data_IF_259014890994
#
_entry.id   IF_259014890994
#
_cell.length_a   1.000
_cell.length_b   1.000
_cell.length_c   1.000
_cell.angle_alpha   90.00
_cell.angle_beta   90.00
_cell.angle_gamma   90.00
#
_symmetry.space_group_name_H-M   'P 1'
#
loop_
_entity.id
_entity.type
_entity.pdbx_description
1 polymer ?
#
# COMPACT_ATOMS: atom_id res chain seq x y z
N UNK A 1 17.67 -31.04 -3.74
CA UNK A 1 17.84 -31.31 -2.27
C UNK A 1 16.74 -31.08 -1.48
N UNK A 2 15.65 -32.01 -1.35
CA UNK A 2 14.85 -32.06 0.14
C UNK A 2 15.88 -31.47 1.53
N UNK A 3 15.07 -30.01 1.86
CA UNK A 3 15.18 -29.83 3.14
C UNK A 3 14.26 -28.79 3.75
N UNK A 4 13.51 -28.68 4.71
CA UNK A 4 12.48 -27.46 5.33
C UNK A 4 11.22 -27.98 5.22
N UNK A 5 10.89 -29.12 4.71
CA UNK A 5 9.28 -29.27 5.45
C UNK A 5 9.54 -30.21 7.24
N UNK A 6 9.72 -28.78 7.88
CA UNK A 6 10.15 -29.12 9.13
C UNK A 6 8.94 -28.40 10.33
N UNK A 7 7.44 -28.45 10.35
CA UNK A 7 6.57 -28.24 11.20
C UNK A 7 6.96 -27.84 12.60
N UNK A 8 7.34 -26.54 13.12
CA UNK A 8 7.81 -26.13 13.93
C UNK A 8 6.90 -25.47 14.79
N UNK A 9 5.42 -26.22 15.07
CA UNK A 9 4.35 -24.93 15.91
C UNK A 9 5.49 -24.25 16.82
N UNK A 10 5.62 -23.02 17.05
CA UNK A 10 5.68 -22.20 17.46
C UNK A 10 5.44 -22.43 19.82
N UNK A 11 6.33 -23.20 19.77
CA UNK A 11 6.15 -23.26 21.41
C UNK A 11 6.50 -22.02 22.08
N UNK A 12 5.52 -21.29 21.93
CA UNK A 12 5.51 -20.43 23.12
C UNK A 12 4.65 -19.28 22.89
N UNK A 13 3.27 -19.17 24.17
CA UNK A 13 2.73 -18.16 23.77
C UNK A 13 3.49 -16.75 23.91
N UNK A 14 3.60 -16.16 22.70
CA UNK A 14 4.06 -15.44 22.92
C UNK A 14 3.90 -14.14 23.85
N UNK A 15 4.15 -13.80 24.88
CA UNK A 15 3.40 -12.77 25.90
C UNK A 15 3.28 -11.17 25.49
N UNK A 16 2.21 -10.63 25.47
CA UNK A 16 1.84 -9.54 25.39
C UNK A 16 2.73 -8.44 25.52
N UNK A 17 3.26 -7.48 25.21
CA UNK A 17 4.38 -6.61 25.58
C UNK A 17 3.22 -5.82 26.50
N UNK A 18 3.45 -5.38 27.83
CA UNK A 18 2.84 -4.32 28.97
C UNK A 18 2.37 -3.45 28.67
N UNK A 19 2.80 -2.75 27.34
CA UNK A 19 2.18 -1.71 26.98
C UNK A 19 1.55 -1.72 25.95
N UNK A 20 1.45 -3.08 25.47
CA UNK A 20 0.14 -3.50 24.22
C UNK A 20 -0.89 -3.69 25.24
N UNK A 21 -0.76 -4.67 26.08
CA UNK A 21 -2.14 -4.79 26.62
C UNK A 21 -2.17 -3.29 28.02
N UNK A 22 -2.02 -2.64 28.00
CA UNK A 22 -2.24 -1.13 28.63
C UNK A 22 -2.95 -0.19 27.63
N UNK A 23 -2.47 -0.57 26.18
CA UNK A 23 -3.35 -0.15 24.92
C UNK A 23 -4.59 -0.91 25.19
N UNK A 24 -4.69 -1.86 25.21
CA UNK A 24 -5.83 -2.70 25.03
C UNK A 24 -7.08 -2.72 26.09
N UNK A 25 -6.18 -2.19 27.36
CA UNK A 25 -7.15 -1.48 28.55
C UNK A 25 -8.12 -0.70 28.57
N UNK A 26 -7.47 0.56 27.90
CA UNK A 26 -7.88 1.93 27.41
C UNK A 26 -8.36 1.87 26.18
N UNK A 27 -8.64 0.80 25.00
CA UNK A 27 -9.57 0.99 23.96
C UNK A 27 -10.83 1.57 24.32
N UNK A 28 -11.72 1.30 25.24
CA UNK A 28 -12.54 1.60 25.64
C UNK A 28 -13.23 2.96 25.48
N UNK A 29 -11.78 4.25 25.43
CA UNK A 29 -11.86 5.42 26.10
C UNK A 29 -12.30 5.68 24.79
N UNK A 30 -11.55 5.89 24.07
CA UNK A 30 -11.88 6.37 22.55
C UNK A 30 -13.34 6.00 21.62
N UNK A 31 -13.39 4.86 22.26
CA UNK A 31 -15.23 4.54 21.61
C UNK A 31 -15.66 5.38 22.20
N UNK A 32 -16.22 5.29 23.88
CA UNK A 32 -16.90 6.34 24.37
C UNK A 32 -16.88 7.42 23.96
N UNK A 33 -15.78 8.16 23.99
CA UNK A 33 -15.09 9.75 23.27
C UNK A 33 -16.00 9.45 22.09
N UNK A 34 -15.96 8.89 20.66
CA UNK A 34 -16.65 9.17 19.86
C UNK A 34 -17.97 8.39 19.94
N UNK A 35 -18.64 7.68 20.26
CA UNK A 35 -19.78 7.72 20.71
C UNK A 35 -20.24 9.17 21.08
N UNK A 36 -20.09 9.59 22.23
CA UNK A 36 -20.42 10.74 22.52
C UNK A 36 -20.51 12.00 22.12
N UNK A 37 -18.87 11.70 21.22
CA UNK A 37 -18.94 13.18 20.24
C UNK A 37 -20.08 13.33 19.11
N UNK A 38 -20.07 11.94 18.76
CA UNK A 38 -20.84 11.45 17.17
C UNK A 38 -22.46 12.02 17.19
N UNK A 39 -23.08 11.67 18.46
CA UNK A 39 -24.45 12.23 19.10
C UNK A 39 -24.27 13.50 19.40
N UNK A 40 -23.50 13.88 19.85
CA UNK A 40 -24.13 15.14 20.38
C UNK A 40 -23.53 16.57 19.54
N UNK A 41 -21.79 16.32 19.55
CA UNK A 41 -21.32 18.02 18.61
C UNK A 41 -20.65 17.72 17.35
N UNK A 42 -20.61 16.51 17.11
CA UNK A 42 -19.41 15.76 15.64
C UNK A 42 -18.54 15.30 16.39
N UNK A 43 -17.92 14.58 15.97
CA UNK A 43 -16.99 13.71 15.86
C UNK A 43 -15.64 14.63 15.04
N UNK A 44 -14.39 14.76 15.40
CA UNK A 44 -13.55 15.32 14.47
C UNK A 44 -13.32 14.63 12.60
N UNK A 45 -13.75 13.41 12.61
CA UNK A 45 -13.76 12.85 11.50
C UNK A 45 -14.94 13.36 10.74
N UNK A 46 -16.35 13.12 11.46
CA UNK A 46 -17.12 13.77 10.23
C UNK A 46 -17.83 15.01 10.22
N UNK A 47 -16.79 15.84 10.89
CA UNK A 47 -16.99 17.41 10.70
C UNK A 47 -15.95 17.60 9.53
N UNK A 48 -14.57 17.19 9.04
CA UNK A 48 -14.15 16.93 7.95
C UNK A 48 -14.12 16.08 7.07
N UNK A 49 -14.80 14.82 6.52
CA UNK A 49 -14.77 14.36 5.62
C UNK A 49 -16.05 13.79 5.90
N UNK A 50 -16.85 13.71 4.39
CA UNK A 50 -18.41 13.20 4.46
C UNK A 50 -18.14 11.23 4.57
N UNK A 51 -16.93 10.90 4.44
CA UNK A 51 -16.51 9.00 4.49
C UNK A 51 -17.41 8.92 6.30
N UNK A 52 -17.20 9.60 6.97
CA UNK A 52 -17.52 9.51 8.59
C UNK A 52 -18.92 9.97 8.73
N UNK A 53 -19.74 10.60 7.96
CA UNK A 53 -20.78 11.33 8.29
C UNK A 53 -22.14 10.83 9.03
N UNK A 54 -22.31 9.54 7.92
CA UNK A 54 -23.11 8.60 8.55
C UNK A 54 -22.66 7.09 8.49
N UNK A 55 -21.35 7.03 9.73
CA UNK A 55 -21.20 5.54 10.12
C UNK A 55 -20.40 6.03 11.04
N UNK A 56 -21.05 6.01 12.58
CA UNK A 56 -20.08 5.74 13.73
C UNK A 56 -19.22 4.76 13.66
N UNK A 57 -19.67 3.88 12.76
CA UNK A 57 -18.77 2.21 12.78
C UNK A 57 -16.89 2.91 12.12
N UNK A 58 -17.05 3.68 11.06
CA UNK A 58 -15.91 4.64 10.74
C UNK A 58 -15.08 5.17 11.70
N UNK A 59 -15.79 6.11 12.31
CA UNK A 59 -15.33 7.06 13.27
C UNK A 59 -14.91 6.49 14.22
N UNK A 60 -15.33 5.27 15.13
CA UNK A 60 -15.34 4.19 16.08
C UNK A 60 -13.87 3.75 15.70
N UNK A 61 -13.96 2.94 14.33
CA UNK A 61 -12.53 2.06 13.95
C UNK A 61 -11.22 3.02 14.05
N UNK A 62 -11.18 4.08 13.47
CA UNK A 62 -10.29 4.76 13.13
C UNK A 62 -9.75 5.39 14.37
N UNK A 63 -10.73 5.46 15.17
CA UNK A 63 -10.14 6.55 16.67
C UNK A 63 -9.63 4.99 17.15
N UNK A 64 -9.76 3.60 17.39
CA UNK A 64 -9.19 2.75 17.72
C UNK A 64 -8.21 2.47 16.79
N UNK A 65 -7.85 2.49 16.17
CA UNK A 65 -6.85 2.53 14.98
C UNK A 65 -5.69 3.36 15.10
N UNK A 66 -6.44 4.28 15.38
CA UNK A 66 -4.95 5.65 15.56
C UNK A 66 -4.66 5.33 17.40
N UNK A 67 -5.49 4.87 18.10
CA UNK A 67 -5.17 4.53 19.30
C UNK A 67 -4.25 3.55 19.64
N UNK A 68 -3.92 2.37 18.50
CA UNK A 68 -3.49 1.42 18.83
C UNK A 68 -1.98 1.70 18.26
N UNK A 69 -1.89 2.20 16.91
CA UNK A 69 -0.81 2.76 16.23
C UNK A 69 0.50 2.95 16.79
N UNK A 70 0.25 4.11 17.59
CA UNK A 70 1.69 3.93 18.34
C UNK A 70 2.59 2.83 18.73
N UNK A 71 3.56 2.59 18.38
CA UNK A 71 4.73 2.04 19.14
C UNK A 71 4.42 0.75 18.98
N UNK A 72 4.20 0.51 17.90
CA UNK A 72 3.54 -0.93 17.44
C UNK A 72 4.90 -2.18 17.84
N UNK A 73 4.72 -2.83 18.47
CA UNK A 73 6.04 -3.84 18.62
C UNK A 73 5.72 -5.35 17.89
N UNK A 74 7.26 -5.78 17.09
CA UNK A 74 6.97 -7.10 15.93
C UNK A 74 6.62 -7.98 16.62
N UNK A 75 6.38 -8.64 18.32
CA UNK A 75 5.96 -9.70 19.04
C UNK A 75 4.45 -9.56 18.98
N UNK A 76 4.43 -8.41 19.51
CA UNK A 76 2.74 -8.07 19.58
C UNK A 76 1.97 -8.40 18.06
N UNK A 77 2.34 -7.45 16.97
CA UNK A 77 1.55 -7.95 15.83
C UNK A 77 1.67 -8.86 15.40
N UNK A 78 2.67 -9.80 15.54
CA UNK A 78 2.79 -11.16 15.27
C UNK A 78 1.63 -12.02 15.59
N UNK A 79 1.65 -11.55 17.41
CA UNK A 79 0.76 -12.48 18.01
C UNK A 79 -0.93 -12.19 17.61
N UNK A 80 -1.28 -11.09 17.25
CA UNK A 80 -2.67 -10.35 17.30
C UNK A 80 -3.06 -10.14 15.87
N UNK A 81 -2.18 -9.85 15.13
CA UNK A 81 -2.87 -8.73 13.60
C UNK A 81 -2.10 -9.98 12.31
N UNK A 82 -1.18 -10.79 12.44
CA UNK A 82 -0.73 -11.65 11.14
C UNK A 82 -1.79 -12.47 11.15
N UNK A 83 -2.25 -12.67 9.79
CA UNK A 83 -2.84 -13.26 8.92
C UNK A 83 -2.62 -13.97 7.92
N UNK A 84 -2.00 -15.29 7.20
CA UNK A 84 -1.77 -15.17 5.87
C UNK A 84 -2.33 -15.19 5.15
N UNK A 85 -2.01 -14.67 3.85
CA UNK A 85 -2.74 -14.16 2.09
C UNK A 85 -3.64 -15.20 2.12
N UNK A 86 -3.47 -16.54 1.81
CA UNK A 86 -4.29 -17.55 1.53
C UNK A 86 -5.46 -17.57 2.47
N UNK A 87 -5.35 -17.30 4.04
CA UNK A 87 -6.24 -17.19 4.80
C UNK A 87 -7.43 -16.01 4.44
N UNK A 88 -6.87 -15.24 4.51
CA UNK A 88 -7.33 -13.48 4.01
C UNK A 88 -7.86 -13.60 2.84
N UNK A 89 -7.49 -14.21 1.41
CA UNK A 89 -8.30 -14.66 0.25
C UNK A 89 -9.33 -15.70 0.09
N UNK A 90 -9.36 -16.57 1.06
CA UNK A 90 -10.22 -17.62 1.21
C UNK A 90 -11.29 -17.12 1.80
N UNK A 91 -11.21 -16.40 3.11
CA UNK A 91 -12.33 -15.70 3.55
C UNK A 91 -13.35 -14.81 2.63
N UNK A 92 -12.29 -13.85 1.94
CA UNK A 92 -12.97 -13.19 1.14
C UNK A 92 -14.24 -13.78 -0.28
N UNK A 93 -13.26 -15.01 -0.50
CA UNK A 93 -14.23 -15.86 -1.26
C UNK A 93 -15.46 -15.94 -1.56
N UNK A 94 -15.52 -16.30 0.08
CA UNK A 94 -16.18 -17.24 0.92
C UNK A 94 -17.53 -15.94 1.24
N UNK A 95 -17.42 -14.81 1.64
CA UNK A 95 -17.75 -13.84 2.25
C UNK A 95 -18.41 -12.87 1.05
N UNK A 96 -17.22 -12.36 -0.07
CA UNK A 96 -17.59 -11.44 -1.05
C UNK A 96 -18.10 -11.78 -2.53
N UNK A 97 -19.31 -11.44 -2.55
CA UNK A 97 -20.23 -11.69 -4.03
C UNK A 97 -18.68 -11.49 -5.07
N UNK A 98 -18.29 -10.44 -5.15
CA UNK A 98 -17.03 -9.98 -5.90
C UNK A 98 -16.28 -10.81 -6.55
N UNK A 99 -15.64 -11.67 -5.66
CA UNK A 99 -15.02 -12.85 -5.69
C UNK A 99 -15.44 -13.95 -6.92
N UNK A 100 -16.68 -14.15 -7.19
CA UNK A 100 -17.08 -14.86 -7.61
C UNK A 100 -17.25 -14.41 -9.49
N UNK A 101 -17.17 -12.97 -9.55
CA UNK A 101 -17.35 -12.39 -11.17
C UNK A 101 -15.77 -12.31 -11.41
N UNK A 102 -14.65 -12.21 -10.40
CA UNK A 102 -13.11 -12.08 -10.73
C UNK A 102 -12.66 -12.98 -11.25
N UNK A 103 -12.09 -13.32 -12.64
CA UNK A 103 -11.32 -14.27 -13.05
C UNK A 103 -10.02 -14.28 -12.42
N UNK A 104 -9.47 -15.64 -11.94
CA UNK A 104 -8.28 -16.23 -11.50
C UNK A 104 -7.97 -15.89 -9.85
N UNK A 105 -9.47 -15.08 -9.28
CA UNK A 105 -9.17 -14.84 -7.78
C UNK A 105 -8.65 -15.41 -7.14
N UNK A 106 -7.74 -15.61 -6.18
CA UNK A 106 -7.19 -15.74 -5.64
C UNK A 106 -5.78 -17.27 -6.10
N UNK A 107 -5.72 -17.03 -7.49
CA UNK A 107 -4.41 -18.02 -8.24
C UNK A 107 -3.10 -17.36 -7.93
N UNK A 108 -2.50 -18.29 -7.58
CA UNK A 108 -1.05 -17.79 -7.02
C UNK A 108 -0.56 -17.89 -8.37
N UNK A 109 0.08 -16.56 -8.62
CA UNK A 109 1.14 -15.91 -9.59
C UNK A 109 2.73 -16.44 -9.63
N UNK A 110 3.02 -16.49 -8.61
CA UNK A 110 4.14 -16.69 -8.08
C UNK A 110 4.86 -17.05 -6.69
N UNK A 111 5.99 -17.12 -6.43
CA UNK A 111 6.13 -17.20 -4.63
C UNK A 111 5.57 -16.57 -3.49
N UNK A 112 5.56 -15.31 -4.06
CA UNK A 112 4.65 -14.11 -3.26
C UNK A 112 3.73 -13.14 -3.61
N UNK A 113 3.15 -13.53 -4.46
CA UNK A 113 2.01 -13.16 -5.42
C UNK A 113 0.80 -13.92 -6.21
N UNK A 114 -0.68 -13.22 -6.06
CA UNK A 114 -1.22 -13.76 -6.35
C UNK A 114 -2.47 -12.76 -7.17
N UNK A 115 -3.23 -13.64 -8.22
CA UNK A 115 -4.29 -12.82 -9.02
C UNK A 115 -5.55 -12.40 -8.27
N UNK A 116 -6.02 -11.19 -8.28
CA UNK A 116 -6.96 -10.75 -7.76
C UNK A 116 -7.89 -10.63 -8.99
N UNK A 117 -7.65 -10.01 -10.39
CA UNK A 117 -7.98 -10.59 -11.22
C UNK A 117 -7.28 -10.84 -12.32
N UNK A 118 -7.31 -11.66 -13.20
CA UNK A 118 -6.92 -11.87 -14.74
C UNK A 118 -8.01 -11.35 -16.00
N UNK A 119 -7.66 -10.93 -16.94
CA UNK A 119 -7.78 -10.87 -18.62
C UNK A 119 -7.71 -11.52 -19.02
N UNK A 120 -8.78 -11.95 -20.06
CA UNK A 120 -8.57 -13.10 -20.61
C UNK A 120 -8.02 -12.28 -21.93
N UNK A 121 -7.48 -11.43 -22.19
CA UNK A 121 -6.82 -10.72 -23.48
C UNK A 121 -5.19 -11.20 -23.68
N UNK A 122 -4.86 -11.24 -24.64
CA UNK A 122 -3.65 -11.52 -24.69
C UNK A 122 -2.45 -10.52 -24.24
N UNK A 123 -1.31 -10.80 -23.28
CA UNK A 123 -0.71 -10.11 -22.05
C UNK A 123 -0.32 -9.27 -22.47
N UNK A 124 0.49 -9.10 -24.07
CA UNK A 124 0.81 -7.55 -24.75
C UNK A 124 -0.16 -6.35 -24.80
N UNK A 125 -1.68 -7.02 -24.44
CA UNK A 125 -2.69 -6.07 -24.73
C UNK A 125 -3.18 -5.86 -23.49
N UNK A 126 -2.46 -6.47 -22.38
CA UNK A 126 -2.97 -6.10 -20.89
C UNK A 126 -2.39 -5.49 -19.88
N UNK A 127 -2.57 -4.44 -19.24
CA UNK A 127 -2.19 -3.79 -17.85
C UNK A 127 -2.26 -4.59 -17.16
N UNK A 128 -1.03 -4.61 -16.44
CA UNK A 128 -1.15 -5.57 -14.56
C UNK A 128 -1.09 -4.58 -13.86
N UNK A 129 -2.04 -4.23 -13.14
CA UNK A 129 -1.72 -3.38 -11.84
C UNK A 129 -1.16 -4.25 -10.66
N UNK A 130 0.05 -3.87 -10.79
CA UNK A 130 0.93 -4.99 -9.20
C UNK A 130 0.49 -4.46 -8.29
N UNK A 131 -0.34 -4.23 -7.05
CA UNK A 131 -0.66 -3.87 -5.63
C UNK A 131 -0.21 -4.28 -4.76
N UNK A 132 0.97 -3.35 -4.17
CA UNK A 132 1.90 -3.95 -3.09
C UNK A 132 0.93 -2.67 -2.19
N UNK A 133 0.69 -3.32 -0.62
CA UNK A 133 0.05 -3.06 0.40
C UNK A 133 0.22 -2.25 0.94
N UNK A 134 0.33 -1.83 2.32
CA UNK A 134 0.42 -0.20 3.47
C UNK A 134 0.80 -1.43 4.51
N UNK A 135 0.84 -0.72 5.59
CA UNK A 135 1.16 -1.13 7.21
C UNK A 135 2.75 -1.41 7.55
N UNK A 136 3.55 0.24 7.05
CA UNK A 136 5.04 -0.02 7.71
C UNK A 136 5.61 -1.26 7.27
N UNK A 137 5.82 -1.96 6.38
CA UNK A 137 6.39 -2.82 6.22
C UNK A 137 6.15 -4.48 7.31
N UNK A 138 5.91 -4.13 8.38
CA UNK A 138 5.18 -4.62 9.49
C UNK A 138 3.98 -5.65 9.65
N UNK A 139 3.13 -4.92 9.06
CA UNK A 139 1.89 -5.30 8.89
C UNK A 139 1.22 -6.07 7.49
N UNK A 140 0.51 -7.35 8.05
CA UNK A 140 0.30 -7.70 6.85
C UNK A 140 -1.37 -6.94 6.13
N UNK A 141 -1.45 -7.66 4.50
CA UNK A 141 -2.28 -7.00 3.96
C UNK A 141 -3.87 -7.35 4.85
N UNK A 142 -4.67 -6.32 4.78
CA UNK A 142 -6.04 -6.22 5.26
C UNK A 142 -6.94 -6.25 4.57
N UNK A 143 -8.28 -6.85 5.25
CA UNK A 143 -9.80 -7.17 4.87
C UNK A 143 -9.91 -6.11 3.39
N UNK A 144 -9.18 -4.95 4.37
CA UNK A 144 -10.26 -3.44 3.41
C UNK A 144 -9.54 -3.19 2.04
N UNK A 145 -7.61 -3.58 2.43
CA UNK A 145 -6.99 -3.63 1.24
C UNK A 145 -7.15 -4.17 -0.05
N UNK A 146 -7.67 -5.38 0.94
CA UNK A 146 -8.26 -6.71 -0.40
C UNK A 146 -9.55 -6.31 -1.16
N UNK A 147 -10.40 -5.70 -0.20
CA UNK A 147 -11.69 -5.33 -0.83
C UNK A 147 -11.37 -3.93 -1.81
N UNK A 148 -10.70 -3.46 -1.65
CA UNK A 148 -10.42 -2.17 -2.35
C UNK A 148 -9.75 -3.10 -3.80
N UNK A 149 -8.69 -3.47 -3.64
CA UNK A 149 -8.22 -4.36 -4.97
C UNK A 149 -9.32 -5.11 -5.65
N UNK A 150 -10.39 -5.86 -4.97
CA UNK A 150 -10.85 -6.86 -6.10
C UNK A 150 -12.50 -5.41 -6.65
N UNK A 151 -12.29 -4.34 -5.61
CA UNK A 151 -13.24 -3.40 -5.88
C UNK A 151 -13.10 -2.63 -7.11
N UNK A 152 -11.48 -2.40 -7.30
CA UNK A 152 -11.06 -1.75 -8.41
C UNK A 152 -11.13 -2.10 -9.74
N UNK A 153 -11.90 -3.30 -10.11
CA UNK A 153 -11.80 -3.93 -11.35
C UNK A 153 -13.35 -3.47 -11.76
N UNK A 154 -14.09 -3.32 -10.86
CA UNK A 154 -15.68 -2.92 -11.31
C UNK A 154 -15.92 -1.25 -11.46
N UNK A 155 -14.85 -0.62 -10.29
CA UNK A 155 -14.58 0.78 -10.44
C UNK A 155 -14.23 1.20 -12.04
N UNK A 156 -13.70 0.61 -12.63
CA UNK A 156 -13.37 1.24 -14.38
C UNK A 156 -14.61 0.79 -15.19
N UNK A 157 -14.28 1.41 -16.53
CA UNK A 157 -14.90 1.25 -17.17
C UNK A 157 -15.31 0.13 -18.18
N UNK A 158 -16.11 -0.63 -18.33
CA UNK A 158 -15.99 -2.20 -19.37
C UNK A 158 -14.44 -2.13 -20.22
N UNK A 159 -14.22 -1.54 -21.11
CA UNK A 159 -13.57 -1.29 -22.32
C UNK A 159 -12.05 -1.45 -21.07
N UNK A 160 -11.59 -0.43 -19.99
CA UNK A 160 -10.15 -0.38 -19.45
C UNK A 160 -10.39 -1.71 -18.39
N UNK A 161 -11.24 -2.23 -17.69
CA UNK A 161 -12.23 -3.45 -17.02
C UNK A 161 -11.40 -4.74 -17.69
N UNK A 162 -11.81 -5.25 -19.26
CA UNK A 162 -11.28 -5.79 -19.85
C UNK A 162 -9.25 -6.30 -20.12
N UNK A 163 -9.07 -4.72 -20.73
CA UNK A 163 -7.57 -4.87 -20.70
C UNK A 163 -6.75 -4.94 -19.34
N UNK A 164 -7.48 -5.29 -17.90
CA UNK A 164 -6.55 -5.09 -16.41
C UNK A 164 -6.62 -6.16 -16.21
N UNK A 165 -5.76 -6.86 -15.80
CA UNK A 165 -5.26 -7.49 -14.27
C UNK A 165 -5.13 -6.67 -13.43
N UNK A 166 -5.01 -7.76 -12.29
CA UNK A 166 -4.86 -7.00 -10.77
C UNK A 166 -4.17 -8.25 -9.94
N UNK A 167 -2.91 -7.55 -10.10
CA UNK A 167 -2.12 -9.17 -9.20
C UNK A 167 -1.70 -7.85 -7.65
N UNK A 168 -1.42 -9.12 -6.30
CA UNK A 168 -1.25 -8.03 -5.19
C UNK A 168 -0.08 -8.94 -4.79
N UNK A 169 0.85 -8.74 -4.29
CA UNK A 169 2.12 -8.72 -3.99
C UNK A 169 1.93 -8.94 -2.10
N UNK A 170 2.16 -10.56 -1.69
CA UNK A 170 2.14 -11.00 -0.25
C UNK A 170 3.75 -10.34 0.24
N UNK A 171 4.52 -9.53 0.76
CA UNK A 171 5.69 -9.84 0.70
C UNK A 171 6.02 -9.70 1.98
N UNK A 172 7.35 -10.33 1.91
CA UNK A 172 7.92 -11.00 3.51
C UNK A 172 7.82 -9.18 4.67
N UNK A 173 7.71 -9.62 5.43
CA UNK A 173 7.25 -8.91 6.74
C UNK A 173 8.04 -8.44 7.63
N UNK A 174 8.58 -7.48 8.70
CA UNK A 174 9.67 -6.56 9.21
C UNK A 174 9.43 -7.90 10.87
N UNK A 175 7.84 -8.01 10.96
CA UNK A 175 7.76 -9.20 12.38
C UNK A 175 8.13 -10.06 12.30
N UNK A 176 8.62 -10.80 11.04
CA UNK A 176 9.44 -12.22 10.55
C UNK A 176 10.52 -12.09 10.16
N UNK A 177 11.49 -10.71 11.18
CA UNK A 177 12.79 -10.55 11.10
C UNK A 177 13.32 -10.56 9.34
N UNK A 178 12.54 -10.14 8.59
CA UNK A 178 12.64 -9.56 6.65
C UNK A 178 12.97 -8.51 6.77
N UNK A 179 14.24 -7.99 6.81
CA UNK A 179 14.25 -6.48 6.71
C UNK A 179 14.79 -5.88 5.22
N UNK A 180 15.04 -4.64 5.04
CA UNK A 180 15.50 -4.66 3.67
C UNK A 180 16.95 -5.47 3.20
N UNK A 181 17.11 -5.52 1.71
CA UNK A 181 15.89 -5.24 1.04
C UNK A 181 15.01 -6.48 0.72
N UNK A 182 14.90 -7.29 1.56
CA UNK A 182 13.92 -8.70 1.07
C UNK A 182 13.00 -8.26 0.72
N UNK A 183 12.01 -7.32 0.78
CA UNK A 183 10.47 -7.06 0.02
C UNK A 183 10.68 -6.08 -1.39
N UNK A 184 11.92 -5.54 -1.59
CA UNK A 184 12.69 -5.21 -2.55
C UNK A 184 13.13 -6.29 -3.71
N UNK A 185 13.53 -6.89 -3.11
CA UNK A 185 14.16 -8.31 -3.89
C UNK A 185 13.00 -9.04 -4.20
N UNK A 186 11.86 -9.47 -4.02
CA UNK A 186 10.61 -10.32 -3.51
C UNK A 186 9.62 -9.52 -4.79
N UNK A 187 9.80 -8.04 -5.23
CA UNK A 187 8.57 -7.09 -5.98
C UNK A 187 9.66 -7.32 -7.59
N UNK A 188 11.07 -7.25 -7.12
CA UNK A 188 11.79 -7.32 -8.62
C UNK A 188 11.16 -8.77 -9.10
N UNK A 189 11.50 -9.43 -8.28
CA UNK A 189 11.33 -10.83 -8.76
C UNK A 189 10.59 -10.94 -8.99
N UNK A 190 9.06 -10.73 -8.52
CA UNK A 190 7.79 -10.73 -9.45
C UNK A 190 7.89 -10.11 -10.65
N UNK A 191 8.30 -8.50 -10.66
CA UNK A 191 7.78 -7.73 -11.52
C UNK A 191 8.80 -8.42 -13.08
N UNK A 192 9.69 -8.85 -12.84
CA UNK A 192 11.10 -10.00 -13.46
C UNK A 192 10.09 -11.41 -14.37
N UNK A 193 9.03 -11.84 -13.37
CA UNK A 193 8.48 -13.30 -13.52
C UNK A 193 7.24 -12.65 -14.70
N UNK A 194 6.55 -11.61 -14.55
CA UNK A 194 5.65 -11.07 -15.16
C UNK A 194 6.21 -10.61 -17.04
N UNK A 195 7.14 -9.42 -16.71
CA UNK A 195 7.89 -9.60 -17.71
C UNK A 195 8.47 -10.81 -18.95
N UNK A 196 9.20 -11.59 -18.05
CA UNK A 196 9.38 -13.02 -18.95
C UNK A 196 8.11 -14.25 -18.85
N UNK A 197 7.06 -13.65 -18.84
CA UNK A 197 5.97 -14.37 -19.08
C UNK A 197 5.09 -13.54 -20.15
N UNK A 198 5.44 -12.71 -21.23
CA UNK A 198 5.25 -11.38 -21.56
C UNK A 198 4.14 -10.47 -21.37
N UNK A 199 4.75 -10.41 -20.18
CA UNK A 199 3.65 -8.96 -20.07
C UNK A 199 4.45 -7.63 -20.55
N UNK A 200 3.94 -7.00 -20.83
CA UNK A 200 4.69 -5.30 -21.51
C UNK A 200 4.00 -4.11 -20.74
N UNK A 201 2.96 -4.20 -20.31
CA UNK A 201 2.46 -2.90 -19.99
C UNK A 201 1.86 -3.41 -18.10
N UNK A 202 2.76 -3.00 -17.04
CA UNK A 202 2.85 -2.64 -15.89
C UNK A 202 2.26 -1.72 -14.88
N UNK A 203 1.60 -1.64 -14.12
CA UNK A 203 1.09 0.02 -13.18
C UNK A 203 1.66 -0.67 -12.21
N UNK A 204 2.51 0.22 -11.38
CA UNK A 204 2.42 -0.20 -10.15
C UNK A 204 2.18 0.74 -9.43
N UNK A 205 1.28 0.15 -8.44
CA UNK A 205 0.25 0.89 -7.07
C UNK A 205 0.71 0.33 -5.66
N UNK A 206 0.26 1.42 -4.95
CA UNK A 206 0.56 1.17 -3.78
C UNK A 206 -0.24 1.48 -2.61
N UNK A 207 -0.20 1.82 -1.33
CA UNK A 207 -0.79 2.46 -0.02
C UNK A 207 0.56 2.78 0.52
N UNK A 208 0.27 3.95 1.41
CA UNK A 208 1.81 3.97 2.86
C UNK A 208 3.33 3.81 1.80
N UNK A 209 3.25 2.14 3.32
CA UNK A 209 4.61 1.50 2.81
C UNK A 209 4.90 0.59 1.19
N UNK A 210 3.27 0.40 1.08
CA UNK A 210 3.18 0.23 -0.56
C UNK A 210 3.79 0.53 -1.62
N UNK A 211 3.16 2.17 -1.32
CA UNK A 211 3.48 3.28 -2.50
C UNK A 211 5.11 3.53 -2.12
N UNK A 212 5.64 3.43 -0.96
CA UNK A 212 7.12 3.43 -0.86
C UNK A 212 7.60 2.40 -1.97
N UNK A 213 7.17 1.57 -1.48
CA UNK A 213 7.71 0.09 -2.17
C UNK A 213 7.09 0.16 -4.19
N UNK A 214 6.45 0.60 -4.45
CA UNK A 214 6.06 0.54 -5.85
C UNK A 214 7.31 2.36 -6.67
N UNK A 215 7.82 3.30 -5.39
CA UNK A 215 8.28 3.74 -6.21
C UNK A 215 9.61 3.49 -5.67
N UNK A 216 10.31 2.61 -4.80
CA UNK A 216 11.63 1.70 -5.07
C UNK A 216 11.80 0.89 -6.63
N UNK A 217 10.79 0.02 -6.55
CA UNK A 217 11.02 -0.87 -7.61
C UNK A 217 11.06 -0.30 -9.22
N UNK A 218 10.25 1.31 -9.04
CA UNK A 218 10.53 2.15 -10.02
C UNK A 218 11.83 2.66 -10.49
N UNK A 219 12.47 2.86 -9.44
CA UNK A 219 13.88 3.68 -9.35
C UNK A 219 14.41 2.56 -9.39
N UNK A 220 14.49 1.26 -8.46
CA UNK A 220 15.47 0.05 -9.08
C UNK A 220 15.60 -0.17 -10.45
N UNK A 221 14.86 -0.55 -11.08
CA UNK A 221 14.53 -0.77 -12.71
C UNK A 221 15.46 0.54 -13.61
N UNK A 222 14.99 1.79 -13.04
CA UNK A 222 15.60 2.86 -13.35
C UNK A 222 17.12 3.23 -13.14
N UNK A 223 17.71 2.69 -12.82
CA UNK A 223 19.00 2.89 -12.19
C UNK A 223 19.50 1.57 -11.89
N UNK A 224 19.44 0.80 -12.65
CA UNK A 224 19.58 -0.71 -12.49
C UNK A 224 21.57 -1.31 -11.90
N UNK A 225 22.13 -0.36 -12.64
CA UNK A 225 23.67 -0.56 -11.54
C UNK A 225 23.75 -0.47 -10.62
N UNK A 226 23.15 1.18 -9.36
CA UNK A 226 22.84 1.47 -8.40
C UNK A 226 22.38 0.05 -7.62
N UNK A 227 21.20 -0.55 -8.17
CA UNK A 227 20.40 -1.82 -7.53
C UNK A 227 21.69 -3.03 -7.35
N UNK A 228 21.89 -3.09 -8.27
CA UNK A 228 23.11 -4.03 -8.60
C UNK A 228 24.09 -3.86 -7.43
N UNK A 229 25.03 -2.87 -7.51
CA UNK A 229 25.60 -2.53 -6.01
C UNK A 229 25.14 -2.88 -4.65
N UNK A 230 23.98 -2.66 -4.44
CA UNK A 230 22.72 -2.76 -3.51
C UNK A 230 22.52 -4.51 -2.53
N UNK A 231 22.79 -5.07 -4.57
CA UNK A 231 22.50 -6.45 -3.95
C UNK A 231 24.07 -7.26 -4.11
N UNK A 232 25.05 -6.95 -4.94
CA UNK A 232 26.02 -7.06 -4.39
C UNK A 232 26.76 -7.20 -2.88
N UNK A 233 26.25 -6.43 -2.05
CA UNK A 233 26.30 -5.82 -0.67
C UNK A 233 25.59 -6.93 -0.19
N UNK A 234 24.50 -7.16 -0.66
CA UNK A 234 23.38 -7.69 0.66
C UNK A 234 23.18 -9.72 -0.51
N UNK A 235 24.95 -9.96 -0.46
CA UNK A 235 25.07 -11.29 -1.47
C UNK A 235 24.12 -12.56 -1.11
N UNK A 236 23.51 -12.66 -0.15
CA UNK A 236 22.63 -13.69 0.14
C UNK A 236 21.20 -13.62 -0.46
N UNK A 237 20.90 -12.47 -1.27
CA UNK A 237 20.17 -12.82 -2.42
C UNK A 237 20.40 -12.68 -3.94
N UNK A 238 20.39 -13.85 -4.41
CA UNK A 238 20.34 -13.99 -5.89
C UNK A 238 19.80 -13.60 -7.02
N UNK A 239 19.82 -12.60 -7.49
CA UNK A 239 19.04 -11.91 -8.47
C UNK A 239 19.93 -12.60 -9.69
N UNK A 240 19.40 -13.82 -10.39
CA UNK A 240 18.97 -14.35 -11.25
C UNK A 240 18.64 -13.88 -12.77
N UNK A 241 18.22 -12.69 -12.99
CA UNK A 241 17.59 -11.86 -14.13
C UNK A 241 18.61 -10.52 -14.22
N UNK A 242 18.79 -9.88 -15.70
CA UNK A 242 18.82 -8.43 -15.89
C UNK A 242 18.16 -7.64 -15.60
N UNK A 243 18.55 -6.48 -14.66
CA UNK A 243 17.76 -5.39 -13.92
C UNK A 243 17.28 -4.37 -15.08
N UNK A 244 18.88 -4.53 -16.00
CA UNK A 244 18.82 -3.64 -17.20
C UNK A 244 17.93 -4.33 -18.14
N UNK A 245 17.41 -5.19 -18.56
CA UNK A 245 16.59 -5.95 -19.03
C UNK A 245 15.03 -5.55 -18.92
N UNK A 246 14.69 -5.41 -18.09
CA UNK A 246 13.13 -4.94 -17.47
C UNK A 246 12.91 -3.26 -17.82
N UNK A 247 11.82 -3.61 -18.47
CA UNK A 247 10.75 -2.67 -19.19
C UNK A 247 10.41 -1.81 -17.84
N UNK A 248 10.37 -0.17 -17.73
CA UNK A 248 10.29 0.66 -17.14
C UNK A 248 8.50 0.34 -16.90
N UNK A 249 8.22 0.73 -15.33
CA UNK A 249 6.67 0.62 -15.39
C UNK A 249 5.62 1.78 -15.91
N UNK A 250 4.81 1.58 -16.60
CA UNK A 250 4.06 2.59 -17.82
C UNK A 250 3.27 3.48 -16.27
N UNK A 251 3.03 3.56 -15.31
CA UNK A 251 2.29 3.90 -14.76
C UNK A 251 2.97 3.59 -12.81
N UNK A 252 2.79 4.67 -11.94
CA UNK A 252 3.15 4.70 -10.78
C UNK A 252 1.49 5.47 -10.27
N UNK A 253 0.49 4.62 -9.22
CA UNK A 253 -0.29 4.96 -8.36
C UNK A 253 -0.11 4.75 -7.22
N UNK A 254 0.06 5.77 -6.24
CA UNK A 254 0.90 5.98 -4.84
C UNK A 254 -0.32 7.18 -4.14
N UNK A 255 -0.69 6.09 -2.71
CA UNK A 255 -1.96 6.38 -2.11
C UNK A 255 -0.61 6.93 -0.73
N UNK A 256 -1.15 7.85 -0.55
CA UNK A 256 -0.41 8.61 0.94
C UNK A 256 1.07 8.11 0.88
N UNK A 257 1.73 8.23 0.09
CA UNK A 257 3.45 7.46 -0.07
C UNK A 257 4.19 7.28 1.00
N UNK A 258 4.76 7.20 1.91
CA UNK A 258 5.26 6.72 2.79
C UNK A 258 6.84 7.20 2.50
N UNK A 259 7.23 8.49 1.95
CA UNK A 259 8.45 8.69 1.51
C UNK A 259 9.99 8.72 2.44
N UNK A 260 9.45 8.99 3.94
CA UNK A 260 11.01 8.87 4.23
C UNK A 260 10.63 8.10 5.90
N UNK A 261 10.55 6.80 5.97
CA UNK A 261 10.89 6.25 6.60
C UNK A 261 12.41 6.11 8.00
N UNK A 262 12.30 6.09 8.87
CA UNK A 262 12.86 6.16 10.02
C UNK A 262 13.03 7.92 10.35
N UNK A 263 12.09 8.67 9.31
CA UNK A 263 12.12 10.19 9.74
C UNK A 263 10.67 10.82 10.70
N UNK A 264 10.70 11.26 11.83
CA UNK A 264 9.71 11.97 12.04
C UNK A 264 8.82 12.25 11.41
N UNK A 265 7.50 12.64 11.35
CA UNK A 265 6.70 13.07 10.83
C UNK A 265 6.52 15.34 10.95
N UNK A 266 7.39 15.89 9.93
CA UNK A 266 7.72 17.11 9.81
C UNK A 266 6.15 17.87 10.67
N UNK A 267 6.51 18.79 10.88
CA UNK A 267 5.44 19.65 11.78
C UNK A 267 4.58 20.54 10.37
N UNK A 268 3.41 20.28 10.78
CA UNK A 268 2.52 20.72 9.38
C UNK A 268 2.68 22.24 9.23
N UNK A 269 2.83 22.40 7.70
CA UNK A 269 2.93 23.34 7.09
C UNK A 269 1.65 24.25 6.73
N UNK A 270 0.34 23.38 6.81
CA UNK A 270 -1.01 23.86 6.70
C UNK A 270 -2.12 24.50 7.53
N UNK A 271 -0.83 24.41 8.98
CA UNK A 271 -1.49 24.65 9.98
C UNK A 271 -3.23 24.10 10.19
N UNK A 272 -3.69 22.48 9.82
CA UNK A 272 -4.71 21.61 9.93
C UNK A 272 -4.27 20.71 11.40
N UNK A 273 -5.52 20.54 11.73
CA UNK A 273 -5.55 19.66 12.57
C UNK A 273 -5.26 18.35 12.22
N UNK A 274 -4.38 17.32 12.21
CA UNK A 274 -3.86 16.16 12.03
C UNK A 274 -4.94 14.79 13.27
N UNK A 275 -5.32 15.70 14.36
CA UNK A 275 -5.52 14.91 15.54
C UNK A 275 -6.99 13.40 14.82
N UNK A 276 -6.54 12.60 15.22
CA UNK A 276 -6.89 11.34 14.83
C UNK A 276 -6.95 10.92 13.60
N UNK A 277 -6.05 11.42 12.82
CA UNK A 277 -4.79 10.29 11.66
C UNK A 277 -4.56 9.04 12.11
N UNK A 278 -4.44 7.66 11.25
CA UNK A 278 -4.01 6.84 11.65
C UNK A 278 -2.97 6.07 11.54
N UNK A 279 -1.48 7.60 11.57
CA UNK A 279 0.01 6.95 11.65
C UNK A 279 0.00 7.80 13.10
N UNK A 280 1.15 7.55 13.70
CA UNK A 280 1.83 8.04 14.71
C UNK A 280 2.85 8.57 14.61
N UNK A 281 3.39 9.33 15.26
CA UNK A 281 5.13 10.28 15.35
C UNK A 281 6.17 9.45 15.66
N UNK A 282 5.46 8.24 15.48
CA UNK A 282 6.98 6.93 15.88
C UNK A 282 7.79 6.22 14.89
N UNK A 283 8.98 5.83 14.71
CA UNK A 283 9.33 5.91 14.10
C UNK A 283 10.21 4.58 13.68
N UNK A 284 9.53 3.67 14.53
CA UNK A 284 9.95 2.26 15.39
C UNK A 284 9.84 0.90 14.09
N UNK A 285 8.74 1.37 13.05
CA UNK A 285 8.67 0.31 11.80
C UNK A 285 9.28 0.83 10.86
N UNK A 286 10.13 2.17 10.90
CA UNK A 286 11.15 2.17 9.63
C UNK A 286 12.30 1.46 10.49
N UNK A 287 12.91 1.71 11.70
CA UNK A 287 14.11 1.05 12.28
C UNK A 287 13.81 -0.52 12.40
N UNK A 288 12.27 -0.93 12.07
CA UNK A 288 12.40 -2.15 11.88
C UNK A 288 12.47 -2.91 10.59
N UNK A 289 12.48 -1.72 9.62
CA UNK A 289 12.56 -2.53 8.32
C UNK A 289 14.44 -2.55 7.87
N UNK A 290 14.88 -1.33 8.63
CA UNK A 290 16.43 -1.09 8.87
C UNK A 290 17.30 -1.72 9.63
N UNK A 291 16.64 -2.23 10.79
CA UNK A 291 17.33 -2.48 12.04
C UNK A 291 19.15 -1.81 12.26
N UNK A 292 20.13 -2.73 12.07
CA UNK A 292 21.44 -2.30 12.41
C UNK A 292 22.00 -1.97 10.80
N UNK A 293 21.09 -1.91 9.79
CA UNK A 293 22.12 -1.63 8.79
C UNK A 293 22.26 -0.02 8.75
N UNK A 294 23.75 0.15 8.12
CA UNK A 294 23.67 1.41 7.37
C UNK A 294 22.98 2.17 6.68
N UNK A 295 22.21 2.62 6.95
CA UNK A 295 21.19 4.06 6.46
C UNK A 295 21.66 4.32 5.28
N UNK A 296 23.09 4.90 5.58
CA UNK A 296 23.86 5.54 4.14
C UNK A 296 23.84 5.05 3.05
N UNK A 297 24.12 3.40 2.90
CA UNK A 297 23.93 2.71 1.78
C UNK A 297 23.10 2.39 1.30
N UNK A 298 21.61 2.75 1.93
CA UNK A 298 19.93 2.15 1.27
C UNK A 298 19.54 3.51 1.15
N UNK A 299 20.55 5.05 1.29
CA UNK A 299 19.36 5.80 1.86
C UNK A 299 18.20 6.23 0.93
N UNK A 300 19.04 6.23 -1.01
CA UNK A 300 18.60 6.77 -2.02
C UNK A 300 17.32 5.71 -1.95
N UNK A 301 17.06 4.44 -1.73
CA UNK A 301 15.89 3.32 -1.92
C UNK A 301 15.24 3.14 -0.29
N UNK A 302 15.41 4.19 0.46
CA UNK A 302 14.89 4.65 1.95
C UNK A 302 14.43 5.93 2.46
N UNK A 303 14.91 7.22 2.34
CA UNK A 303 14.13 8.41 2.52
C UNK A 303 14.66 8.80 0.92
N UNK A 304 13.37 9.07 0.41
CA UNK A 304 13.39 9.81 -0.81
C UNK A 304 13.21 11.44 -0.71
N UNK A 305 13.09 11.93 0.17
CA UNK A 305 13.26 13.33 0.80
C UNK A 305 14.88 13.72 0.61
N UNK A 306 15.98 12.83 0.84
CA UNK A 306 17.38 13.35 0.64
C UNK A 306 17.64 13.39 -1.09
N UNK A 307 16.96 12.89 -1.87
CA UNK A 307 17.06 13.09 -3.31
C UNK A 307 17.01 13.84 -4.22
N UNK A 308 17.33 14.40 -5.18
CA UNK A 308 17.10 14.99 -6.30
C UNK A 308 16.67 14.61 -7.70
N UNK A 309 16.38 15.82 -8.29
CA UNK A 309 15.86 14.84 -9.41
C UNK A 309 16.68 14.19 -10.62
N UNK A 310 17.83 15.16 -10.69
CA UNK A 310 18.88 14.73 -11.72
C UNK A 310 19.55 13.78 -11.59
N UNK A 311 19.70 12.95 -10.64
CA UNK A 311 20.22 11.95 -10.11
C UNK A 311 19.83 11.07 -9.99
N UNK A 312 18.51 11.33 -9.42
CA UNK A 312 17.40 9.90 -8.72
C UNK A 312 16.13 9.73 -9.46
N UNK A 313 15.51 10.49 -10.15
CA UNK A 313 14.01 10.48 -10.88
C UNK A 313 14.13 11.21 -11.82
N UNK A 314 14.80 11.34 -12.77
CA UNK A 314 15.19 11.70 -14.57
C UNK A 314 14.89 10.45 -14.71
N UNK A 315 15.65 9.34 -14.97
CA UNK A 315 14.73 8.38 -15.60
C UNK A 315 14.17 7.05 -14.85
N UNK A 316 13.34 7.89 -14.36
CA UNK A 316 11.55 7.23 -13.83
C UNK A 316 10.81 7.10 -14.53
N UNK A 317 10.32 6.91 -15.92
CA UNK A 317 9.58 7.07 -16.95
C UNK A 317 8.02 7.39 -16.31
N UNK A 318 7.58 6.90 -16.17
CA UNK A 318 6.39 7.31 -15.27
C UNK A 318 5.91 8.62 -14.50
N UNK A 319 7.10 9.13 -13.89
CA UNK A 319 6.74 10.21 -13.27
C UNK A 319 7.31 11.64 -14.33
N UNK A 320 7.94 11.00 -15.76
CA UNK A 320 8.38 12.31 -16.46
C UNK A 320 7.37 11.85 -17.36
N UNK A 321 6.50 11.16 -17.78
CA UNK A 321 5.76 11.10 -18.81
C UNK A 321 4.36 11.19 -18.48
N UNK A 322 4.18 12.09 -17.36
CA UNK A 322 2.81 11.97 -16.50
C UNK A 322 1.84 11.01 -16.85
N UNK A 323 2.17 10.33 -15.78
CA UNK A 323 1.92 8.65 -15.85
C UNK A 323 1.91 8.33 -14.24
N UNK A 324 2.29 9.54 -13.49
CA UNK A 324 2.16 9.37 -11.75
C UNK A 324 1.07 10.24 -11.51
N UNK A 325 0.10 9.39 -10.64
CA UNK A 325 -0.88 9.86 -9.56
C UNK A 325 -0.26 9.69 -7.98
N UNK A 326 -0.23 10.83 -7.33
CA UNK A 326 -0.49 10.98 -6.10
C UNK A 326 -1.35 11.35 -4.80
N UNK A 327 -2.01 10.55 -4.54
CA UNK A 327 -2.93 10.78 -3.34
C UNK A 327 -2.79 11.13 -1.90
N UNK A 328 -3.19 12.26 -1.40
CA UNK A 328 -2.69 12.19 -0.10
C UNK A 328 -4.30 12.54 1.23
N UNK A 329 -3.90 12.54 1.92
CA UNK A 329 -5.21 13.20 2.93
C UNK A 329 -4.52 14.33 3.48
N UNK A 330 -5.84 15.69 3.08
CA UNK A 330 -5.41 17.12 3.71
C UNK A 330 -5.23 16.65 5.11
N UNK A 331 -5.41 16.38 6.29
CA UNK A 331 -5.06 16.09 7.67
C UNK A 331 -3.70 15.02 7.88
N UNK A 332 -2.93 14.43 7.35
CA UNK A 332 -2.28 13.66 7.13
C UNK A 332 -0.82 14.29 8.08
N UNK A 333 -0.57 13.49 8.88
CA UNK A 333 1.02 13.68 9.48
C UNK A 333 2.12 13.54 8.67
N UNK A 334 1.87 12.61 7.65
CA UNK A 334 3.04 12.57 6.79
C UNK A 334 3.13 13.27 5.52
N UNK A 335 2.15 14.53 5.44
CA UNK A 335 1.34 15.30 4.34
C UNK A 335 2.61 16.16 3.89
N UNK A 336 3.03 17.03 4.84
CA UNK A 336 4.85 17.66 4.44
C UNK A 336 5.74 16.56 4.12
N UNK A 337 6.40 15.78 4.23
CA UNK A 337 7.32 14.89 3.81
C UNK A 337 6.95 14.40 2.44
N UNK A 338 5.22 14.24 2.16
CA UNK A 338 5.09 13.89 0.34
C UNK A 338 5.10 15.04 -0.34
N UNK A 339 4.72 16.11 0.25
CA UNK A 339 4.87 17.47 -0.67
C UNK A 339 6.27 17.71 -0.43
N UNK A 340 6.98 17.43 0.35
CA UNK A 340 8.96 17.37 -0.41
C UNK A 340 8.95 16.78 -1.34
N UNK A 341 8.77 15.20 -1.61
CA UNK A 341 8.73 14.27 -1.83
C UNK A 341 8.70 15.02 -3.58
N UNK A 342 7.05 15.19 -3.78
CA UNK A 342 6.47 15.75 -4.99
C UNK A 342 7.41 16.97 -5.76
N UNK A 343 7.82 17.85 -4.55
CA UNK A 343 8.70 18.67 -5.64
C UNK A 343 10.22 18.55 -5.50
N UNK A 344 10.47 17.23 -5.22
CA UNK A 344 11.40 16.58 -5.59
C UNK A 344 11.71 15.39 -6.88
N UNK A 345 10.39 15.12 -7.00
CA UNK A 345 10.76 14.47 -8.09
C UNK A 345 9.47 14.82 -9.48
N UNK A 346 8.75 16.20 -9.28
CA UNK A 346 8.29 16.62 -10.10
C UNK A 346 8.59 17.74 -10.84
N UNK A 347 10.24 17.42 -11.25
CA UNK A 347 10.88 18.93 -11.61
C UNK A 347 10.39 18.98 -13.36
N UNK A 348 9.75 18.07 -13.83
CA UNK A 348 8.89 18.10 -15.17
C UNK A 348 7.56 18.27 -14.91
N UNK A 349 6.59 19.04 -14.15
CA UNK A 349 5.37 19.26 -14.01
C UNK A 349 4.13 18.12 -14.24
N UNK A 350 4.60 17.02 -13.91
CA UNK A 350 3.85 16.13 -14.86
C UNK A 350 3.18 14.89 -13.96
N UNK A 351 3.58 15.13 -12.53
CA UNK A 351 2.98 14.35 -11.24
C UNK A 351 1.66 14.70 -11.63
N UNK A 352 0.57 13.81 -10.77
CA UNK A 352 -0.92 14.51 -10.56
C UNK A 352 -0.88 14.42 -9.06
N UNK A 353 -1.39 15.35 -8.53
CA UNK A 353 -0.97 15.42 -7.32
C UNK A 353 -2.48 15.77 -6.38
N UNK A 354 -2.99 15.01 -5.88
CA UNK A 354 -4.71 15.39 -5.34
C UNK A 354 -5.12 14.78 -3.73
N UNK A 355 -5.10 15.83 -3.29
CA UNK A 355 -5.67 16.49 -1.64
C UNK A 355 -6.94 15.90 -1.37
N UNK A 356 -7.17 14.50 -0.85
CA UNK A 356 -8.83 14.47 -0.30
C UNK A 356 -9.24 15.27 0.80
N UNK A 357 -10.12 16.51 0.71
CA UNK A 357 -10.87 17.36 2.17
C UNK A 357 -10.68 16.44 3.53
N UNK A 358 -10.65 17.29 4.23
CA UNK A 358 -10.66 16.44 5.45
C UNK A 358 -10.13 15.03 5.94
N UNK A 359 -9.46 14.47 4.61
CA UNK A 359 -8.71 13.01 4.28
C UNK A 359 -7.75 12.55 5.39
N UNK A 360 -7.43 11.41 5.74
CA UNK A 360 -6.51 11.09 6.79
C UNK A 360 -5.83 9.58 5.89
N UNK A 361 -4.63 9.54 6.66
CA UNK A 361 -3.16 8.63 5.95
C UNK A 361 -4.53 7.47 5.07
N UNK A 362 -4.01 7.07 3.69
CA UNK A 362 -4.62 6.25 2.74
C UNK A 362 -5.89 6.05 3.06
N UNK A 363 -7.03 7.41 3.35
CA UNK A 363 -8.03 7.05 3.30
C UNK A 363 -8.98 6.28 2.24
N UNK A 364 -8.35 5.84 0.81
CA UNK A 364 -9.00 5.34 -0.05
C UNK A 364 -8.68 3.60 0.75
N UNK A 365 -8.13 2.81 1.17
CA UNK A 365 -7.73 1.67 1.49
C UNK A 365 -8.43 1.36 3.02
N UNK A 366 -8.02 2.77 3.65
CA UNK A 366 -8.83 2.07 4.87
C UNK A 366 -9.88 2.23 5.36
N UNK A 367 -10.65 3.65 4.55
CA UNK A 367 -11.80 4.27 5.15
C UNK A 367 -12.98 3.92 3.44
N UNK A 368 -12.56 4.36 2.40
CA UNK A 368 -13.40 3.88 1.08
C UNK A 368 -13.94 2.92 0.83
N UNK A 369 -12.95 1.42 1.45
CA UNK A 369 -13.31 0.34 0.99
C UNK A 369 -13.72 -0.67 2.02
N UNK A 370 -13.85 -0.01 3.46
CA UNK A 370 -14.90 -0.40 4.34
C UNK A 370 -16.07 -0.96 3.87
N UNK A 371 -16.51 0.28 2.74
CA UNK A 371 -18.19 0.05 2.46
C UNK A 371 -17.98 -1.12 1.54
N UNK A 372 -16.98 -1.97 0.87
CA UNK A 372 -17.18 -3.23 0.04
C UNK A 372 -16.59 -4.17 0.66
N UNK A 373 -16.41 -3.98 1.70
CA UNK A 373 -15.90 -5.31 2.49
C UNK A 373 -17.00 -6.28 3.00
N UNK A 374 -18.18 -5.91 3.13
CA UNK A 374 -19.47 -6.58 3.11
C UNK A 374 -20.23 -7.23 1.95
N UNK A 375 -21.17 -8.10 2.15
CA UNK A 375 -21.93 -8.94 0.91
C UNK A 375 -22.37 -7.68 0.50
N UNK A 376 -23.24 -6.87 0.98
CA UNK A 376 -23.75 -5.61 0.69
C UNK A 376 -22.83 -4.73 -0.40
N UNK A 377 -22.28 -4.62 0.28
CA UNK A 377 -20.72 -3.39 -0.02
C UNK A 377 -20.47 -4.52 -1.78
N UNK A 378 -20.01 -5.42 -1.42
CA UNK A 378 -19.75 -6.13 -2.99
C UNK A 378 -20.93 -5.90 -4.10
N UNK A 379 -21.92 -6.17 -3.56
CA UNK A 379 -23.16 -6.05 -4.63
C UNK A 379 -23.00 -4.59 -5.05
N UNK A 380 -22.78 -3.39 -4.38
CA UNK A 380 -23.22 -2.28 -4.50
C UNK A 380 -21.89 -1.84 -5.48
N UNK A 381 -20.24 -2.78 -5.08
CA UNK A 381 -19.10 -2.81 -5.84
C UNK A 381 -19.45 -3.46 -7.71
N UNK A 382 -20.26 -4.16 -7.66
CA UNK A 382 -20.79 -4.74 -9.16
C UNK A 382 -21.52 -4.17 -9.68
N UNK A 383 -22.06 -3.09 -9.09
CA UNK A 383 -23.29 -2.05 -9.92
C UNK A 383 -22.40 -0.94 -10.26
N UNK A 384 -20.98 -1.24 -10.24
CA UNK A 384 -20.67 0.07 -10.36
C UNK A 384 -20.93 1.18 -9.61
N UNK A 385 -21.39 1.14 -7.66
CA UNK A 385 -21.55 2.23 -7.97
C UNK A 385 -20.54 2.64 -6.75
N UNK A 386 -19.83 3.46 -7.26
CA UNK A 386 -18.63 4.34 -6.41
C UNK A 386 -18.71 5.93 -6.73
N UNK A 387 -19.75 6.45 -6.99
CA UNK A 387 -19.53 7.74 -7.04
C UNK A 387 -20.05 8.85 -5.61
N UNK A 388 -19.93 8.13 -4.88
CA UNK A 388 -19.96 8.90 -3.64
C UNK A 388 -17.69 8.87 -2.91
N UNK A 389 -17.05 8.47 -3.96
CA UNK A 389 -15.70 8.20 -3.56
C UNK A 389 -14.70 9.14 -3.68
N UNK A 390 -13.94 8.83 -2.87
CA UNK A 390 -12.66 10.52 -3.61
C UNK A 390 -11.91 9.36 -4.39
N UNK A 391 -10.85 8.73 -3.20
CA UNK A 391 -9.38 7.94 -3.62
C UNK A 391 -9.86 6.88 -5.22
N UNK A 392 -11.14 6.03 -5.20
CA UNK A 392 -11.31 5.16 -5.77
C UNK A 392 -11.55 5.88 -6.76
N UNK A 393 -12.08 7.00 -7.42
CA UNK A 393 -12.69 7.55 -8.70
C UNK A 393 -11.65 7.68 -9.13
N UNK A 394 -10.57 8.58 -8.37
CA UNK A 394 -9.30 9.14 -8.73
C UNK A 394 -8.31 8.39 -9.52
N UNK A 395 -8.52 6.71 -8.96
CA UNK A 395 -7.44 5.84 -9.52
C UNK A 395 -7.86 5.34 -10.92
N UNK A 396 -9.36 5.06 -10.64
CA UNK A 396 -10.35 4.66 -11.84
C UNK A 396 -9.93 5.46 -13.28
N UNK A 397 -10.98 6.83 -12.86
CA UNK A 397 -10.63 7.90 -13.98
C UNK A 397 -8.84 7.80 -14.52
N UNK A 398 -7.86 7.87 -13.63
CA UNK A 398 -6.72 7.82 -14.05
C UNK A 398 -6.08 6.71 -15.01
N UNK A 399 -6.57 5.15 -14.57
CA UNK A 399 -6.66 3.94 -15.70
C UNK A 399 -7.37 4.21 -16.71
N UNK A 400 -8.90 4.55 -16.73
CA UNK A 400 -9.41 4.87 -17.70
C UNK A 400 -8.83 5.67 -18.57
N UNK A 401 -8.73 6.87 -18.54
CA UNK A 401 -7.97 7.50 -19.43
C UNK A 401 -6.61 7.47 -20.04
N UNK A 402 -6.07 6.47 -19.53
CA UNK A 402 -5.25 6.03 -19.95
C UNK A 402 -5.37 4.73 -20.81
N UNK A 403 -6.01 4.39 -21.19
CA UNK A 403 -6.65 3.73 -22.30
C UNK A 403 -5.72 2.82 -22.64
N UNK A 404 -4.47 1.76 -22.18
CA UNK A 404 -3.28 1.37 -22.69
C UNK A 404 -3.17 0.53 -23.96
N UNK A 405 -3.72 0.81 -24.86
CA UNK A 405 -4.16 0.69 -26.52
C UNK A 405 -3.08 1.57 -26.92
N UNK A 406 -2.75 1.37 -28.21
CA UNK A 406 -2.29 0.27 -28.92
C UNK A 406 -0.96 -0.07 -29.08
#
# INVERSE_FOLDING_TARGET
>A
MELLEGSRKPKSATMLTPQFIGKLCTLPYPVVKIILQYYTVGTIYSKTNKEFKHSLYKNILVAMEAHMAMNLQKSDMKAVCYEPINKLLKRFKKTNPMSKQLNAFGEKFDECSYWIHKSDLPKEKTNVVVYMHGGGYLLNMIDSQLAFSAALHFALDDQTAAHTSILIIDYSLTMFDHIYPTQLYECLRTYSNLVKSGYTNITLMGDSAGAHMSLSLARAIAYPEEVKLQFDYFSQFNVNFNISDLPQPIALILDAPWVQPCTPPLPSRHHIDTTGDIIGFDVNLGHYLVENLDQKFINNFLKFTNTNWDEHWAKVDAINNGNTLIIVGEREVLRDGMEDFYHIANKSGSIQYCVEPGGIHAGMVYIESLDYMGKKGGKRAIRGEFNDKFGINLVSDFLNTRGFKE
#
